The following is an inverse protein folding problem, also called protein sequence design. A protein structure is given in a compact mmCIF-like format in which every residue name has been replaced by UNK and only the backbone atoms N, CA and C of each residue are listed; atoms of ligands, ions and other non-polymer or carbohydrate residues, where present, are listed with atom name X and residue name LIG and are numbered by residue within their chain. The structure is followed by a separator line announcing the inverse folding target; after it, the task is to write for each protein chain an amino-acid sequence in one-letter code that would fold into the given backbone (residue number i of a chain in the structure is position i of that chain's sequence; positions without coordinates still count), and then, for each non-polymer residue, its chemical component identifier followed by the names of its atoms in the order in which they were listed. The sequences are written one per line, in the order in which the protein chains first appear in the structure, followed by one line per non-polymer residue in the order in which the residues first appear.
data_IF_557547957221
#
_entry.id   IF_557547957221
#
_cell.length_a   1.000
_cell.length_b   1.000
_cell.length_c   1.000
_cell.angle_alpha   90.00
_cell.angle_beta   90.00
_cell.angle_gamma   90.00
#
_symmetry.space_group_name_H-M   'P 1'
#
loop_
_entity.id
_entity.type
_entity.pdbx_description
1 polymer ?
#
# COMPACT_ATOMS: atom_id res chain seq x y z
N UNK A 1 -16.19 -12.05 -0.92
CA UNK A 1 -16.54 -11.57 0.32
C UNK A 1 -15.48 -12.07 1.37
N UNK A 2 -15.42 -10.94 2.18
CA UNK A 2 -14.70 -11.90 3.44
C UNK A 2 -15.58 -12.58 4.18
N UNK A 3 -15.83 -13.54 4.73
CA UNK A 3 -16.50 -14.62 5.17
C UNK A 3 -16.08 -14.41 6.49
N UNK A 4 -17.00 -14.22 7.44
CA UNK A 4 -16.62 -14.10 8.91
C UNK A 4 -16.78 -15.68 10.01
N UNK A 5 -16.06 -16.84 8.77
CA UNK A 5 -16.49 -18.28 9.38
C UNK A 5 -15.33 -18.35 10.75
N UNK A 6 -14.98 -17.32 11.58
CA UNK A 6 -14.08 -17.75 12.16
C UNK A 6 -12.25 -18.03 12.14
N UNK A 7 -12.26 -18.20 10.46
CA UNK A 7 -11.38 -18.77 10.14
C UNK A 7 -9.78 -18.26 10.80
N UNK A 8 -9.19 -18.91 11.54
CA UNK A 8 -7.79 -17.82 11.91
C UNK A 8 -6.45 -18.28 10.49
N UNK A 9 -7.14 -17.23 9.84
CA UNK A 9 -5.62 -17.26 9.03
C UNK A 9 -4.33 -16.72 9.06
N UNK A 10 -3.33 -17.66 9.52
CA UNK A 10 -1.85 -17.81 9.91
C UNK A 10 -1.27 -17.50 8.84
N UNK A 11 -0.62 -15.80 8.84
CA UNK A 11 0.18 -15.19 7.86
C UNK A 11 1.93 -16.05 7.60
N UNK A 12 2.30 -17.10 6.50
CA UNK A 12 3.73 -17.48 6.67
C UNK A 12 4.38 -16.40 5.99
N UNK A 13 4.02 -15.32 5.32
CA UNK A 13 4.72 -14.42 4.60
C UNK A 13 5.58 -13.70 5.52
N UNK A 14 7.05 -13.88 4.98
CA UNK A 14 8.24 -12.83 5.69
C UNK A 14 7.70 -11.15 5.58
N UNK A 15 7.47 -10.61 6.63
CA UNK A 15 7.09 -9.54 7.04
C UNK A 15 7.98 -8.55 6.18
N UNK A 16 8.13 -7.42 5.36
CA UNK A 16 9.00 -6.48 4.20
C UNK A 16 8.41 -5.16 4.40
N UNK A 17 9.24 -4.72 4.67
CA UNK A 17 9.34 -2.87 4.70
C UNK A 17 9.72 -2.38 3.43
N UNK A 18 8.73 -2.14 2.59
CA UNK A 18 9.49 -1.44 1.46
C UNK A 18 9.57 -0.13 1.40
N UNK A 19 10.47 0.57 0.73
CA UNK A 19 11.01 1.87 0.83
C UNK A 19 10.15 2.51 0.16
N UNK A 20 10.04 4.08 0.09
CA UNK A 20 9.41 4.98 -0.48
C UNK A 20 9.32 4.49 -1.70
N UNK A 21 10.56 4.66 -2.26
CA UNK A 21 11.28 4.56 -4.09
C UNK A 21 10.31 3.13 -4.45
N UNK A 22 10.89 2.12 -3.85
CA UNK A 22 10.33 0.94 -4.50
C UNK A 22 8.90 0.66 -4.67
N UNK A 23 8.00 1.15 -3.31
CA UNK A 23 6.62 1.28 -3.45
C UNK A 23 6.19 2.53 -5.03
N UNK A 24 6.89 3.81 -5.08
CA UNK A 24 6.93 4.55 -5.94
C UNK A 24 6.98 3.97 -7.62
N UNK A 25 7.81 3.32 -7.52
CA UNK A 25 8.35 2.82 -9.13
C UNK A 25 7.17 1.61 -9.54
N UNK A 26 7.03 0.62 -8.32
CA UNK A 26 5.95 -0.68 -8.49
C UNK A 26 4.70 0.03 -9.17
N UNK A 27 4.08 1.45 -8.61
CA UNK A 27 2.66 2.04 -9.34
C UNK A 27 3.25 2.29 -10.22
N UNK A 28 4.70 2.69 -10.59
CA UNK A 28 4.94 3.54 -12.24
C UNK A 28 4.34 2.66 -13.24
N UNK A 29 5.16 1.01 -13.08
CA UNK A 29 5.77 0.20 -13.30
C UNK A 29 4.19 -1.07 -14.45
N UNK A 30 3.44 -0.34 -12.88
CA UNK A 30 1.52 -0.74 -13.32
C UNK A 30 0.71 0.26 -14.10
N UNK A 31 1.53 1.18 -14.06
CA UNK A 31 0.66 2.57 -15.18
C UNK A 31 -0.16 3.40 -14.15
N UNK A 32 0.14 2.94 -12.72
CA UNK A 32 -0.77 4.24 -12.01
C UNK A 32 0.46 5.48 -11.71
N UNK A 33 -0.76 6.90 -11.60
CA UNK A 33 -0.28 8.20 -11.64
C UNK A 33 0.39 8.32 -9.82
N UNK A 34 0.87 8.27 -9.41
CA UNK A 34 1.01 8.70 -7.78
C UNK A 34 0.62 10.54 -7.67
N UNK A 35 -0.49 10.56 -7.12
CA UNK A 35 -0.85 12.03 -6.94
C UNK A 35 0.03 12.64 -5.96
N UNK A 36 -0.01 11.93 -4.47
CA UNK A 36 0.01 12.62 -3.23
C UNK A 36 0.55 11.35 -2.40
N UNK A 37 1.04 11.62 -1.13
CA UNK A 37 2.09 10.69 -0.53
C UNK A 37 1.53 11.66 1.18
N UNK A 38 0.80 10.64 2.26
CA UNK A 38 0.59 11.74 3.77
C UNK A 38 1.09 9.99 4.46
N UNK A 39 1.54 10.88 5.26
CA UNK A 39 1.52 9.96 6.56
C UNK A 39 -0.11 9.55 7.34
N UNK A 40 0.17 8.48 7.97
CA UNK A 40 -0.85 8.01 8.55
C UNK A 40 -1.05 8.75 9.51
N UNK A 41 -2.56 9.48 10.54
CA UNK A 41 -3.04 9.94 11.12
C UNK A 41 -2.80 9.61 12.30
N UNK A 42 -2.90 8.48 12.92
CA UNK A 42 -2.46 7.57 14.03
C UNK A 42 -0.69 7.21 14.71
N UNK A 43 -0.51 7.47 13.26
CA UNK A 43 1.33 7.03 13.25
C UNK A 43 2.14 7.85 12.62
N UNK A 44 2.35 8.96 12.80
CA UNK A 44 3.08 9.89 11.85
C UNK A 44 4.77 9.60 12.02
N UNK A 45 5.34 9.56 10.66
CA UNK A 45 6.63 9.66 10.27
C UNK A 45 6.67 7.62 10.37
N UNK A 46 5.54 6.92 10.66
CA UNK A 46 6.12 5.46 10.89
C UNK A 46 5.08 4.83 9.61
N UNK A 47 4.29 5.70 8.89
CA UNK A 47 3.69 4.93 7.85
C UNK A 47 2.88 5.90 6.89
N UNK A 48 3.16 5.69 5.67
CA UNK A 48 2.93 6.66 4.81
C UNK A 48 1.48 5.51 3.55
N UNK A 49 0.73 6.67 3.48
CA UNK A 49 -0.53 6.57 2.67
C UNK A 49 -0.34 7.12 1.06
N UNK A 50 0.15 5.65 0.26
CA UNK A 50 -0.03 6.23 -1.14
C UNK A 50 -1.72 6.73 -1.80
N UNK A 51 -1.58 7.89 -2.01
CA UNK A 51 -2.57 7.92 -3.37
C UNK A 51 -2.78 8.01 -4.50
N UNK A 52 -2.72 6.92 -5.42
CA UNK A 52 -2.79 6.57 -6.52
C UNK A 52 -3.92 6.51 -7.74
N UNK A 53 -3.69 7.25 -8.82
CA UNK A 53 -5.03 7.07 -9.97
C UNK A 53 -4.21 6.47 -11.29
N UNK A 54 -5.43 5.97 -11.40
CA UNK A 54 -5.28 5.56 -13.28
C UNK A 54 -5.01 6.60 -13.77
N UNK A 55 -4.44 6.53 -14.82
CA UNK A 55 -4.51 7.72 -16.09
C UNK A 55 -6.03 8.04 -16.70
N UNK A 56 -6.57 8.94 -16.78
CA UNK A 56 -7.36 8.83 -17.61
C UNK A 56 -7.03 8.95 -18.76
N UNK A 57 -7.92 8.71 -19.71
CA UNK A 57 -7.22 8.14 -21.40
C UNK A 57 -7.41 9.37 -22.25
#
# INVERSE_FOLDING_TARGET
MFESDGAIITSDSTLRFSSYEEISNSLKDVGLTLEEVRDAPDRPGRELVFIARRPTA
#
